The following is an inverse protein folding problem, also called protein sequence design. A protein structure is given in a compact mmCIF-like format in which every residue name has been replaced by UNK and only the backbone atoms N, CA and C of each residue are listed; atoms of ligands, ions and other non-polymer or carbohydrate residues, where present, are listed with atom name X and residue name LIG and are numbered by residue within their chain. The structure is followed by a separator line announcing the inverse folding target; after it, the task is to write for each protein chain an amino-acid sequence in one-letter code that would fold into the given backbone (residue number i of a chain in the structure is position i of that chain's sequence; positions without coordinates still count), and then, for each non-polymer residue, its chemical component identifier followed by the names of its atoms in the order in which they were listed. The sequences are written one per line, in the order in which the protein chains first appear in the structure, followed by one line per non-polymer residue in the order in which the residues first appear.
data_IF_467973388158
#
_entry.id   IF_467973388158
#
_cell.length_a   1.000
_cell.length_b   1.000
_cell.length_c   1.000
_cell.angle_alpha   90.00
_cell.angle_beta   90.00
_cell.angle_gamma   90.00
#
_symmetry.space_group_name_H-M   'P 1'
#
loop_
_entity.id
_entity.type
_entity.pdbx_description
1 polymer ?
#
# COMPACT_ATOMS: atom_id res chain seq x y z
N UNK A 1 -16.94 -22.40 -30.04
CA UNK A 1 -16.12 -21.19 -30.30
C UNK A 1 -16.59 -20.05 -30.56
N UNK A 2 -16.05 -18.72 -29.94
CA UNK A 2 -16.46 -17.39 -30.27
C UNK A 2 -16.61 -16.30 -29.61
N UNK A 3 -16.38 -15.69 -28.93
CA UNK A 3 -16.83 -14.20 -28.01
C UNK A 3 -14.93 -13.65 -27.90
N UNK A 4 -13.99 -13.70 -28.32
CA UNK A 4 -12.90 -12.76 -28.16
C UNK A 4 -12.65 -11.56 -28.77
N UNK A 5 -13.90 -11.68 -29.69
CA UNK A 5 -13.52 -10.07 -30.61
C UNK A 5 -14.80 -8.74 -30.73
N UNK A 6 -15.55 -8.97 -29.19
CA UNK A 6 -15.79 -7.73 -29.50
C UNK A 6 -15.84 -6.55 -28.16
N UNK A 7 -15.84 -5.50 -28.92
CA UNK A 7 -14.71 -4.03 -28.37
C UNK A 7 -15.57 -3.89 -27.22
N UNK A 8 -14.47 -3.64 -25.91
CA UNK A 8 -14.45 -3.38 -24.61
C UNK A 8 -15.88 -2.37 -24.36
N UNK A 9 -16.67 -2.93 -23.61
CA UNK A 9 -18.04 -1.78 -23.31
C UNK A 9 -17.50 -0.63 -22.14
N UNK A 10 -16.30 -0.73 -21.59
CA UNK A 10 -15.80 0.36 -20.70
C UNK A 10 -14.67 0.98 -21.28
N UNK A 11 -14.98 2.48 -21.27
CA UNK A 11 -14.04 3.30 -21.99
C UNK A 11 -13.29 3.96 -20.86
N UNK A 12 -12.49 4.73 -20.25
CA UNK A 12 -11.90 5.89 -19.08
C UNK A 12 -12.48 6.88 -19.91
N UNK A 13 -13.52 7.63 -18.86
CA UNK A 13 -13.91 9.21 -18.85
C UNK A 13 -12.79 9.89 -17.74
N UNK A 14 -12.12 10.64 -18.35
CA UNK A 14 -11.05 11.89 -17.71
C UNK A 14 -12.04 12.66 -16.74
N UNK A 15 -12.35 12.36 -15.20
CA UNK A 15 -13.14 12.81 -14.55
C UNK A 15 -12.28 13.43 -13.79
N UNK A 16 -12.17 15.03 -13.76
CA UNK A 16 -11.18 16.24 -12.74
C UNK A 16 -11.34 16.28 -11.46
N UNK A 17 -12.42 15.16 -10.89
CA UNK A 17 -12.74 15.35 -9.70
C UNK A 17 -12.19 14.13 -8.63
N UNK A 18 -11.53 13.23 -9.63
CA UNK A 18 -10.51 12.69 -8.69
C UNK A 18 -9.10 13.11 -8.12
N UNK A 19 -8.98 14.17 -8.76
CA UNK A 19 -7.61 14.71 -7.81
C UNK A 19 -7.57 14.68 -6.58
N UNK A 20 -6.12 14.75 -6.10
CA UNK A 20 -6.30 14.98 -4.38
C UNK A 20 -6.43 16.11 -3.70
N UNK A 21 -6.32 17.47 -5.23
CA UNK A 21 -6.80 19.01 -4.45
C UNK A 21 -8.06 18.77 -4.11
N UNK A 22 -8.97 18.02 -4.64
CA UNK A 22 -10.25 18.10 -3.80
C UNK A 22 -11.38 17.22 -2.92
N UNK A 23 -10.29 16.64 -2.70
CA UNK A 23 -10.71 15.61 -2.33
C UNK A 23 -9.76 15.42 -0.44
N UNK A 24 -9.94 15.97 0.61
CA UNK A 24 -9.93 15.73 2.16
C UNK A 24 -9.83 14.12 2.72
N UNK A 25 -8.29 13.88 2.13
CA UNK A 25 -8.03 12.79 2.87
C UNK A 25 -8.16 12.44 4.48
N UNK A 26 -7.85 13.32 5.49
CA UNK A 26 -8.30 13.39 6.77
C UNK A 26 -9.48 12.39 6.98
N UNK A 27 -10.51 12.76 6.15
CA UNK A 27 -11.90 12.05 6.30
C UNK A 27 -11.46 10.39 6.80
N UNK A 28 -11.09 10.11 5.64
CA UNK A 28 -10.52 8.58 5.60
C UNK A 28 -9.64 7.79 7.01
N UNK A 29 -9.41 9.09 7.66
CA UNK A 29 -8.65 8.26 9.08
C UNK A 29 -9.28 7.37 9.64
N UNK A 30 -8.98 6.36 10.49
CA UNK A 30 -9.21 5.18 10.61
C UNK A 30 -7.98 4.37 12.03
N UNK A 31 -8.67 4.68 13.30
CA UNK A 31 -7.77 4.34 14.53
C UNK A 31 -7.90 2.92 14.89
N UNK A 32 -8.29 1.90 13.96
CA UNK A 32 -8.22 0.48 13.68
C UNK A 32 -7.29 0.08 14.16
N UNK A 33 -6.91 -1.38 15.36
CA UNK A 33 -4.90 -1.52 15.19
C UNK A 33 -4.97 -2.28 14.20
N UNK A 34 -5.57 -2.59 13.78
CA UNK A 34 -4.81 -3.93 12.13
C UNK A 34 -4.78 -2.94 10.97
N UNK A 35 -5.52 -1.57 10.92
CA UNK A 35 -4.66 -0.95 10.10
C UNK A 35 -3.36 -0.33 10.18
N UNK A 36 -3.17 -0.24 11.61
CA UNK A 36 -1.86 0.35 12.13
C UNK A 36 -0.82 -1.04 12.27
N UNK A 37 -1.19 -1.90 12.14
CA UNK A 37 -0.40 -3.22 12.03
C UNK A 37 0.09 -2.83 10.54
N UNK A 38 -0.81 -3.07 9.45
CA UNK A 38 -1.05 -3.10 8.10
C UNK A 38 -0.09 -2.02 7.49
N UNK A 39 -0.26 -1.00 8.59
CA UNK A 39 0.40 -0.01 8.02
C UNK A 39 1.80 0.10 8.30
N UNK A 40 2.48 -0.18 9.14
CA UNK A 40 3.52 -0.59 9.81
C UNK A 40 4.16 -1.44 8.71
N UNK A 41 3.28 -2.31 8.07
CA UNK A 41 4.11 -3.22 7.05
C UNK A 41 4.78 -2.39 5.89
N UNK A 42 3.79 -1.44 5.74
CA UNK A 42 4.46 -0.81 4.24
C UNK A 42 5.81 -0.35 4.70
N UNK A 43 6.26 0.18 5.67
CA UNK A 43 7.83 0.52 5.98
C UNK A 43 8.54 -1.14 6.16
N UNK A 44 8.32 -2.00 6.56
CA UNK A 44 8.77 -3.18 6.73
C UNK A 44 9.13 -3.38 4.89
N UNK A 45 8.27 -3.61 4.04
CA UNK A 45 8.38 -3.56 2.94
C UNK A 45 9.49 -2.50 1.59
N UNK A 46 9.65 -1.48 2.55
CA UNK A 46 10.20 -0.12 2.64
C UNK A 46 11.90 -0.26 2.95
N UNK A 47 12.22 -0.81 4.11
CA UNK A 47 13.34 -1.37 4.84
C UNK A 47 13.71 -2.70 4.21
N UNK A 48 12.96 -3.74 3.84
CA UNK A 48 13.09 -4.83 3.20
C UNK A 48 14.09 -4.91 2.13
N UNK A 49 13.74 -3.22 0.96
CA UNK A 49 14.23 -2.89 -0.58
C UNK A 49 15.19 -2.15 -0.12
N UNK A 50 15.52 -1.52 0.88
CA UNK A 50 16.90 -0.80 1.33
C UNK A 50 18.02 -1.85 1.63
N UNK A 51 17.41 -2.57 2.93
CA UNK A 51 18.06 -4.20 3.26
C UNK A 51 19.00 -4.74 1.96
N UNK A 52 18.02 -5.52 0.93
CA UNK A 52 18.59 -6.14 -0.10
C UNK A 52 19.23 -5.54 -1.19
N UNK A 53 19.33 -3.97 -1.25
CA UNK A 53 20.58 -2.79 -1.94
C UNK A 53 21.42 -3.14 -0.88
N UNK A 54 21.80 -3.14 0.35
CA UNK A 54 22.83 -2.91 0.66
C UNK A 54 23.47 -4.41 1.35
N UNK A 55 23.07 -5.65 0.81
CA UNK A 55 23.41 -6.89 0.68
C UNK A 55 24.04 -6.98 -0.89
N UNK A 56 23.07 -6.55 -1.71
CA UNK A 56 23.95 -6.51 -2.97
C UNK A 56 25.19 -5.72 -3.06
N UNK A 57 25.53 -5.05 -2.28
CA UNK A 57 26.55 -4.14 -2.59
C UNK A 57 27.79 -4.61 -1.72
N UNK A 58 27.39 -5.80 -0.89
CA UNK A 58 28.43 -6.43 0.63
C UNK A 58 28.83 -7.14 -0.63
N UNK A 59 28.12 -8.16 -1.29
CA UNK A 59 28.16 -9.37 -1.94
C UNK A 59 28.98 -8.91 -3.00
N UNK A 60 28.89 -7.67 -4.08
CA UNK A 60 29.45 -7.07 -5.18
C UNK A 60 31.22 -6.54 -4.52
N UNK A 61 31.05 -5.69 -3.18
CA UNK A 61 32.57 -5.81 -2.53
C UNK A 61 33.17 -7.03 -1.95
N UNK A 62 32.86 -8.54 -2.07
CA UNK A 62 33.08 -9.51 -1.76
C UNK A 62 33.54 -10.09 -3.12
N UNK A 63 32.71 -9.60 -4.21
CA UNK A 63 33.27 -10.70 -5.54
C UNK A 63 34.34 -9.83 -5.87
N UNK A 64 35.10 -8.35 -5.73
CA UNK A 64 35.72 -7.78 -5.95
C UNK A 64 37.12 -7.76 -5.43
N UNK A 65 36.88 -7.82 -4.22
CA UNK A 65 37.95 -8.37 -3.14
C UNK A 65 38.49 -9.29 -2.84
N UNK A 66 37.96 -10.04 -2.97
CA UNK A 66 38.43 -11.41 -3.43
C UNK A 66 38.79 -11.99 -4.36
N UNK A 67 40.44 -11.51 -4.04
CA UNK A 67 41.42 -12.36 -4.76
C UNK A 67 40.85 -13.60 -5.95
N UNK A 68 41.54 -14.21 -7.19
CA UNK A 68 41.11 -15.61 -7.76
C UNK A 68 41.58 -16.53 -6.58
N UNK A 69 41.70 -16.24 -5.48
CA UNK A 69 41.40 -17.11 -4.38
C UNK A 69 39.58 -17.67 -4.21
N UNK A 70 39.56 -19.10 -4.98
CA UNK A 70 40.08 -19.78 -4.76
C UNK A 70 40.86 -20.71 -5.92
N UNK A 71 41.97 -20.89 -5.89
CA UNK A 71 41.99 -22.30 -7.16
C UNK A 71 41.52 -23.53 -7.12
N UNK A 72 39.66 -23.40 -6.66
CA UNK A 72 39.06 -24.76 -6.99
C UNK A 72 38.57 -24.79 -8.22
N UNK A 73 38.98 -25.32 -8.91
CA UNK A 73 39.65 -26.32 -9.99
C UNK A 73 38.59 -26.73 -10.81
N UNK A 74 37.65 -26.14 -10.11
CA UNK A 74 35.91 -26.90 -10.42
C UNK A 74 34.74 -25.95 -10.06
N UNK A 75 34.89 -24.52 -10.19
CA UNK A 75 33.62 -23.54 -11.07
C UNK A 75 33.47 -23.66 -12.12
N UNK A 76 32.39 -24.26 -12.19
CA UNK A 76 31.42 -24.39 -13.55
C UNK A 76 31.39 -23.08 -14.53
N UNK A 77 31.67 -21.68 -13.50
CA UNK A 77 31.27 -20.68 -14.27
C UNK A 77 32.48 -19.73 -13.59
N UNK A 78 33.49 -19.22 -14.75
CA UNK A 78 34.47 -18.85 -14.67
C UNK A 78 34.22 -17.13 -14.07
N UNK A 79 35.28 -16.88 -13.08
CA UNK A 79 35.32 -15.73 -12.15
C UNK A 79 34.94 -14.41 -12.55
N UNK A 80 35.19 -13.81 -13.82
CA UNK A 80 35.85 -12.96 -14.48
C UNK A 80 34.79 -12.73 -15.21
N UNK A 81 33.43 -14.00 -15.31
CA UNK A 81 32.36 -13.66 -16.22
C UNK A 81 31.48 -13.59 -15.42
N UNK A 82 31.45 -13.86 -13.90
CA UNK A 82 30.61 -13.96 -12.48
C UNK A 82 30.61 -12.68 -12.07
N UNK A 83 31.69 -12.09 -12.50
CA UNK A 83 32.17 -10.19 -11.65
C UNK A 83 31.38 -9.70 -12.55
N UNK A 84 31.88 -9.45 -13.76
CA UNK A 84 30.77 -8.95 -14.93
C UNK A 84 29.60 -9.13 -14.90
N UNK A 85 28.80 -10.14 -14.95
CA UNK A 85 27.37 -10.41 -15.33
C UNK A 85 26.75 -9.75 -13.48
N UNK A 86 27.48 -9.79 -12.42
CA UNK A 86 27.17 -9.18 -11.15
C UNK A 86 27.04 -8.14 -11.02
N UNK A 87 27.93 -7.11 -11.73
CA UNK A 87 28.02 -5.74 -11.80
C UNK A 87 27.13 -5.33 -12.70
N UNK A 88 26.83 -5.80 -14.01
CA UNK A 88 25.86 -5.37 -14.57
C UNK A 88 24.39 -5.36 -14.63
N UNK A 89 24.17 -6.38 -13.94
CA UNK A 89 22.86 -6.82 -13.02
C UNK A 89 22.42 -5.64 -11.84
N UNK A 90 23.50 -5.17 -11.55
CA UNK A 90 23.11 -4.00 -9.93
C UNK A 90 22.93 -3.18 -11.16
N UNK A 91 23.85 -2.46 -12.02
CA UNK A 91 23.29 -1.17 -13.13
C UNK A 91 22.17 -1.14 -13.39
N UNK A 92 22.19 -2.42 -13.98
CA UNK A 92 20.49 -2.54 -14.47
C UNK A 92 19.40 -2.50 -13.56
N UNK A 93 19.40 -2.83 -11.99
CA UNK A 93 18.46 -2.67 -11.21
C UNK A 93 18.49 -1.32 -10.44
N UNK A 94 19.73 -0.65 -10.49
CA UNK A 94 19.57 0.87 -10.08
C UNK A 94 18.74 1.66 -11.27
N UNK A 95 19.13 1.07 -12.60
CA UNK A 95 18.76 1.66 -13.92
C UNK A 95 17.30 2.26 -14.19
N UNK A 96 16.66 0.81 -13.70
CA UNK A 96 15.17 0.56 -13.76
C UNK A 96 14.38 1.17 -12.41
N UNK A 97 15.50 1.11 -11.54
CA UNK A 97 14.69 2.16 -9.82
C UNK A 97 14.86 3.18 -10.36
N UNK A 98 15.89 4.17 -10.89
CA UNK A 98 15.95 5.40 -11.24
C UNK A 98 14.27 5.82 -12.31
N UNK A 99 14.03 5.25 -13.81
CA UNK A 99 13.23 4.89 -14.47
C UNK A 99 11.91 5.04 -13.49
N UNK A 100 11.64 3.74 -12.91
CA UNK A 100 10.39 3.88 -12.79
C UNK A 100 10.34 5.52 -11.40
N UNK A 101 11.32 5.65 -10.59
CA UNK A 101 10.94 7.08 -9.36
C UNK A 101 11.26 8.13 -10.85
N UNK A 102 11.75 8.37 -11.60
CA UNK A 102 11.26 9.22 -12.66
C UNK A 102 9.54 9.19 -13.07
N UNK A 103 8.91 7.95 -13.50
CA UNK A 103 7.70 7.75 -14.01
C UNK A 103 6.76 7.83 -12.25
N UNK A 104 7.20 7.62 -11.03
CA UNK A 104 6.37 8.02 -10.26
C UNK A 104 6.48 9.54 -9.73
N UNK A 105 7.25 10.04 -9.87
CA UNK A 105 7.61 11.49 -9.79
C UNK A 105 6.68 12.66 -10.38
N UNK A 106 6.42 11.82 -11.90
CA UNK A 106 5.41 12.64 -12.56
C UNK A 106 3.86 12.16 -12.19
N UNK A 107 3.56 10.77 -11.81
CA UNK A 107 2.25 10.76 -11.24
C UNK A 107 1.90 11.25 -10.20
N UNK A 108 3.16 11.27 -8.82
CA UNK A 108 2.81 12.16 -7.44
C UNK A 108 2.28 13.90 -8.45
N UNK A 109 3.27 14.29 -9.18
CA UNK A 109 3.09 15.68 -9.94
C UNK A 109 1.00 16.02 -10.06
N UNK A 110 1.25 14.99 -11.04
CA UNK A 110 -0.20 15.06 -11.49
C UNK A 110 -1.39 15.41 -10.87
N UNK A 111 -1.06 14.68 -9.64
CA UNK A 111 -2.14 14.58 -8.31
C UNK A 111 -2.96 13.80 -8.52
N UNK A 112 -3.18 13.04 -9.16
CA UNK A 112 -4.51 12.29 -10.07
C UNK A 112 -4.52 11.21 -8.69
N UNK A 113 -5.57 10.46 -8.16
CA UNK A 113 -5.63 9.60 -7.31
C UNK A 113 -5.85 8.11 -7.65
N UNK A 114 -6.34 7.92 -8.79
CA UNK A 114 -6.41 6.59 -9.56
C UNK A 114 -5.00 6.24 -9.91
N UNK A 115 -3.93 6.83 -10.49
CA UNK A 115 -2.51 6.83 -10.87
C UNK A 115 -1.59 6.69 -9.84
N UNK A 116 -2.00 7.37 -8.49
CA UNK A 116 -1.00 7.48 -7.57
C UNK A 116 -1.73 5.96 -6.51
N UNK A 117 -2.93 5.60 -6.76
CA UNK A 117 -2.88 4.06 -6.21
C UNK A 117 -2.75 3.05 -7.23
N UNK A 118 -2.67 3.29 -8.61
CA UNK A 118 -2.43 1.98 -9.28
C UNK A 118 -0.54 1.93 -9.71
N UNK A 119 0.10 2.85 -9.22
CA UNK A 119 1.66 2.95 -9.55
C UNK A 119 2.35 2.73 -7.74
N UNK A 120 2.34 1.44 -7.51
CA UNK A 120 3.33 1.04 -6.80
C UNK A 120 4.28 2.15 -5.95
N UNK A 121 5.18 2.73 -6.62
CA UNK A 121 6.05 3.64 -6.15
C UNK A 121 5.58 5.04 -5.46
N UNK A 122 4.53 5.41 -6.44
CA UNK A 122 3.65 6.73 -5.93
C UNK A 122 3.00 6.41 -4.41
N UNK A 123 2.62 4.83 -4.55
CA UNK A 123 1.41 4.66 -3.73
C UNK A 123 2.36 4.63 -2.10
N UNK A 124 3.42 3.66 -2.33
CA UNK A 124 4.37 4.24 -1.28
C UNK A 124 4.71 5.65 -0.49
N UNK A 125 5.24 5.87 -1.75
CA UNK A 125 5.40 7.35 -1.62
C UNK A 125 4.40 8.29 -0.47
N UNK A 126 3.23 8.27 -0.76
CA UNK A 126 1.99 8.80 -0.19
C UNK A 126 1.92 8.29 1.01
N UNK A 127 1.54 6.68 1.12
CA UNK A 127 1.66 5.80 2.45
C UNK A 127 2.75 6.23 3.64
N UNK A 128 4.20 6.63 3.21
CA UNK A 128 4.90 7.02 4.21
C UNK A 128 4.72 8.07 4.38
N UNK A 129 4.50 9.36 3.64
CA UNK A 129 4.22 10.34 4.31
C UNK A 129 3.31 10.52 5.35
N UNK A 130 1.72 10.08 4.97
CA UNK A 130 1.02 10.37 5.88
C UNK A 130 -0.02 9.08 5.97
N UNK A 131 -0.49 8.79 6.99
CA UNK A 131 -1.11 7.15 7.43
C UNK A 131 -2.61 7.80 6.91
N UNK A 132 -3.12 9.35 6.70
CA UNK A 132 -4.31 9.41 6.09
C UNK A 132 -4.54 9.02 4.92
N UNK A 133 -3.81 9.07 3.80
CA UNK A 133 -3.64 8.56 2.43
C UNK A 133 -3.33 6.94 2.53
N UNK A 134 -3.01 6.03 3.17
CA UNK A 134 -3.02 4.79 3.88
C UNK A 134 -4.20 4.34 3.72
N UNK A 135 -4.84 5.15 4.70
CA UNK A 135 -6.27 4.80 5.03
C UNK A 135 -7.64 4.60 4.12
N UNK A 136 -7.02 5.31 3.68
CA UNK A 136 -8.21 5.85 2.13
C UNK A 136 -7.42 5.20 0.92
N UNK A 137 -6.90 4.66 0.71
CA UNK A 137 -5.56 3.78 -0.75
C UNK A 137 -6.76 2.38 0.20
N UNK A 138 -5.84 1.92 1.54
CA UNK A 138 -6.93 0.83 2.27
C UNK A 138 -8.34 0.35 1.70
N UNK A 139 -9.16 1.34 1.97
CA UNK A 139 -10.51 1.63 1.60
C UNK A 139 -11.08 0.96 0.11
N UNK A 140 -9.87 1.68 -0.64
CA UNK A 140 -9.87 1.83 -2.19
C UNK A 140 -9.94 0.10 -2.61
N UNK A 141 -8.89 -0.23 -2.08
CA UNK A 141 -8.60 -2.01 -2.13
C UNK A 141 -9.80 -2.97 -1.80
N UNK A 142 -10.54 -2.58 -0.81
CA UNK A 142 -11.70 -3.47 -0.53
C UNK A 142 -12.63 -3.87 -1.45
N UNK A 143 -12.21 -4.89 -2.26
CA UNK A 143 -13.51 -5.16 -3.39
C UNK A 143 -13.81 -7.10 -2.72
N UNK A 144 -15.33 -7.05 -3.30
CA UNK A 144 -16.37 -8.35 -2.90
C UNK A 144 -15.97 -9.32 -4.19
N UNK A 145 -15.82 -8.69 -5.32
CA UNK A 145 -15.74 -9.61 -6.15
C UNK A 145 -14.29 -10.37 -6.38
N UNK A 146 -14.35 -11.58 -6.89
CA UNK A 146 -13.27 -12.50 -6.93
C UNK A 146 -12.52 -11.88 -8.08
N UNK A 147 -13.08 -12.32 -9.29
CA UNK A 147 -13.07 -11.69 -10.31
C UNK A 147 -12.25 -10.15 -10.39
N UNK A 148 -12.14 -9.38 -9.62
CA UNK A 148 -11.73 -7.81 -9.71
C UNK A 148 -10.56 -7.97 -8.56
N UNK A 149 -9.87 -9.45 -7.65
CA UNK A 149 -9.22 -9.22 -7.14
C UNK A 149 -8.49 -10.35 -7.39
N UNK A 150 -8.68 -10.97 -8.29
CA UNK A 150 -8.11 -11.61 -9.36
C UNK A 150 -6.74 -10.51 -10.16
N UNK A 151 -8.18 -9.80 -10.93
CA UNK A 151 -7.62 -8.37 -11.81
C UNK A 151 -6.54 -8.05 -10.72
N UNK A 152 -6.39 -7.06 -9.43
CA UNK A 152 -6.05 -6.49 -9.08
C UNK A 152 -4.25 -7.23 -8.68
N UNK A 153 -4.36 -8.39 -8.40
CA UNK A 153 -3.49 -9.34 -8.23
C UNK A 153 -2.68 -9.59 -9.57
N UNK A 154 -2.89 -9.90 -10.36
CA UNK A 154 -2.12 -9.72 -11.88
C UNK A 154 -1.60 -8.87 -11.86
N UNK A 155 -2.08 -7.49 -11.84
CA UNK A 155 -2.03 -6.24 -12.76
C UNK A 155 -1.25 -5.91 -11.53
N UNK A 156 -0.99 -5.88 -10.26
CA UNK A 156 0.14 -5.37 -9.75
C UNK A 156 1.37 -6.23 -9.22
N UNK A 157 1.05 -7.57 -9.24
CA UNK A 157 2.16 -8.26 -9.77
C UNK A 157 2.67 -8.21 -11.31
N UNK A 158 2.38 -8.41 -12.09
CA UNK A 158 2.82 -8.25 -13.28
C UNK A 158 3.59 -6.63 -13.57
N UNK A 159 2.94 -5.69 -12.44
CA UNK A 159 3.95 -4.63 -12.46
C UNK A 159 5.38 -4.04 -12.62
N UNK A 160 6.12 -5.34 -11.49
CA UNK A 160 7.65 -5.39 -11.31
C UNK A 160 8.24 -6.61 -12.38
N UNK A 161 7.69 -7.32 -13.14
CA UNK A 161 8.29 -8.65 -13.66
C UNK A 161 9.45 -8.22 -14.69
N UNK A 162 9.73 -7.24 -15.41
CA UNK A 162 10.57 -6.28 -16.08
C UNK A 162 11.86 -6.54 -15.30
N UNK A 163 11.47 -5.73 -14.24
CA UNK A 163 13.04 -6.06 -13.24
C UNK A 163 13.43 -6.91 -12.00
N UNK A 164 12.60 -8.14 -11.81
CA UNK A 164 12.53 -9.28 -11.40
C UNK A 164 13.64 -10.37 -12.50
N UNK A 165 12.91 -10.15 -13.58
CA UNK A 165 13.11 -10.92 -14.73
C UNK A 165 14.68 -10.68 -15.18
N UNK A 166 15.26 -9.47 -15.89
CA UNK A 166 15.99 -8.66 -16.34
C UNK A 166 17.23 -8.66 -15.40
N UNK A 167 16.71 -7.30 -14.15
CA UNK A 167 17.71 -7.24 -13.62
C UNK A 167 18.07 -7.93 -12.40
N UNK A 168 17.19 -8.36 -11.72
CA UNK A 168 17.35 -9.72 -10.29
C UNK A 168 17.68 -10.83 -11.12
N UNK A 169 17.40 -11.29 -12.08
CA UNK A 169 17.06 -12.69 -12.25
C UNK A 169 18.88 -13.65 -12.74
N UNK A 170 19.13 -13.17 -13.32
CA UNK A 170 20.94 -13.37 -13.80
C UNK A 170 21.74 -13.23 -12.42
N UNK A 171 21.05 -12.01 -11.92
CA UNK A 171 22.25 -12.17 -10.51
C UNK A 171 22.07 -13.68 -9.44
N UNK A 172 20.37 -13.80 -9.13
CA UNK A 172 19.92 -14.43 -8.87
C UNK A 172 20.04 -16.29 -8.91
N UNK A 173 20.32 -16.33 -10.66
CA UNK A 173 20.52 -17.63 -10.77
C UNK A 173 22.14 -17.31 -10.59
N UNK A 174 23.20 -16.84 -10.18
CA UNK A 174 24.49 -16.77 -9.59
C UNK A 174 24.38 -17.32 -8.45
N UNK A 175 23.70 -16.37 -7.86
CA UNK A 175 23.49 -16.85 -5.77
C UNK A 175 23.44 -17.99 -5.61
N UNK A 176 22.39 -18.69 -6.76
CA UNK A 176 21.70 -20.09 -6.39
C UNK A 176 22.87 -20.85 -6.70
N UNK A 177 23.98 -20.85 -7.75
CA UNK A 177 25.18 -21.69 -8.09
C UNK A 177 26.40 -21.76 -6.87
N UNK A 178 25.99 -19.80 -6.60
CA UNK A 178 26.65 -20.06 -5.30
C UNK A 178 26.76 -21.15 -4.02
N UNK A 179 25.61 -21.09 -3.74
CA UNK A 179 25.21 -21.23 -2.42
C UNK A 179 24.70 -23.23 -2.64
N UNK A 180 24.35 -23.83 -3.58
CA UNK A 180 25.00 -25.15 -4.48
C UNK A 180 26.45 -25.71 -4.39
N UNK A 181 27.18 -24.77 -4.76
CA UNK A 181 28.21 -25.37 -4.68
C UNK A 181 29.36 -24.71 -2.91
N UNK A 182 28.66 -23.92 -2.46
CA UNK A 182 29.37 -24.12 -1.33
C UNK A 182 28.70 -24.87 0.16
N UNK A 183 27.32 -25.46 -0.32
CA UNK A 183 26.73 -26.21 0.60
C UNK A 183 26.96 -28.12 0.42
N UNK A 184 27.27 -28.19 -1.08
CA UNK A 184 28.42 -29.42 -1.52
C UNK A 184 29.67 -29.64 -1.22
N UNK A 185 30.77 -28.50 -1.39
CA UNK A 185 32.02 -28.32 -1.55
C UNK A 185 32.36 -29.05 -2.62
N UNK A 186 31.39 -29.37 -3.52
CA UNK A 186 31.91 -30.31 -5.11
C UNK A 186 31.61 -31.95 -4.84
N UNK A 187 30.88 -32.15 -3.25
CA UNK A 187 29.87 -33.84 -3.40
C UNK A 187 29.00 -33.53 -4.24
N UNK A 188 28.45 -34.46 -4.37
CA UNK A 188 27.50 -34.78 -5.60
C UNK A 188 26.41 -35.00 -4.85
N UNK A 189 26.40 -35.50 -3.22
CA UNK A 189 25.34 -35.90 -2.63
C UNK A 189 25.48 -35.76 -1.11
N UNK A 190 26.12 -35.42 -0.77
CA UNK A 190 25.72 -34.55 0.76
C UNK A 190 25.73 -33.06 1.09
N UNK A 191 25.54 -32.75 1.53
CA UNK A 191 25.53 -31.27 1.98
C UNK A 191 26.32 -31.47 3.59
N UNK A 192 27.24 -30.31 3.72
CA UNK A 192 27.99 -30.08 4.49
C UNK A 192 27.70 -29.01 5.88
N UNK A 193 27.28 -29.55 6.46
CA UNK A 193 27.04 -29.09 7.85
C UNK A 193 27.82 -27.85 8.03
N UNK A 194 29.59 -28.23 7.79
CA UNK A 194 30.53 -27.10 8.41
C UNK A 194 30.36 -25.66 7.83
N UNK A 195 29.45 -25.49 6.82
CA UNK A 195 29.09 -24.36 6.47
C UNK A 195 28.32 -23.37 7.75
N UNK A 196 27.49 -23.94 8.37
CA UNK A 196 26.53 -23.59 9.75
C UNK A 196 27.47 -23.56 10.87
N UNK A 197 29.10 -23.71 10.99
CA UNK A 197 29.78 -23.34 12.03
C UNK A 197 30.91 -23.11 11.82
N UNK A 198 30.67 -21.62 12.31
CA UNK A 198 32.58 -21.20 11.71
C UNK A 198 32.76 -20.98 12.38
N UNK A 199 34.40 -21.83 12.49
CA UNK A 199 35.53 -22.13 13.38
C UNK A 199 36.85 -21.14 12.76
N UNK A 200 36.65 -20.58 12.21
CA UNK A 200 37.80 -19.04 11.77
C UNK A 200 36.98 -17.76 11.27
N UNK A 201 37.61 -16.76 11.30
CA UNK A 201 37.29 -15.26 10.76
C UNK A 201 36.92 -15.46 9.15
N UNK A 202 38.04 -16.05 8.63
CA UNK A 202 37.26 -16.58 7.19
C UNK A 202 36.06 -17.31 6.88
N UNK A 203 35.60 -18.57 7.18
CA UNK A 203 34.50 -19.00 8.17
C UNK A 203 33.31 -18.09 7.97
N UNK A 204 33.42 -17.23 9.32
CA UNK A 204 32.46 -16.44 9.75
C UNK A 204 32.24 -15.18 8.09
N UNK A 205 33.76 -14.76 7.32
CA UNK A 205 33.11 -13.84 5.94
C UNK A 205 32.35 -15.20 5.12
N UNK A 206 32.42 -16.18 4.95
CA UNK A 206 31.70 -17.06 4.30
C UNK A 206 30.02 -17.26 4.32
N UNK A 207 30.37 -17.80 5.92
CA UNK A 207 28.94 -17.75 6.34
C UNK A 207 27.86 -17.07 6.71
N UNK A 208 28.37 -15.87 6.63
CA UNK A 208 27.93 -14.36 6.20
C UNK A 208 27.10 -14.15 5.04
N UNK A 209 28.19 -14.49 4.04
CA UNK A 209 27.46 -15.00 2.78
C UNK A 209 26.90 -15.66 2.33
N UNK A 210 26.39 -16.85 3.14
CA UNK A 210 26.11 -17.98 2.71
C UNK A 210 24.24 -17.40 3.18
N UNK A 211 24.46 -16.88 4.22
CA UNK A 211 22.85 -16.37 4.95
C UNK A 211 22.62 -15.18 4.21
N UNK A 212 23.42 -14.24 3.94
CA UNK A 212 22.46 -13.38 3.08
C UNK A 212 22.19 -13.17 1.72
N UNK A 213 23.10 -14.18 1.03
CA UNK A 213 23.10 -15.24 -0.67
C UNK A 213 21.19 -16.10 -0.08
N UNK A 214 21.46 -16.48 0.56
CA UNK A 214 20.30 -17.02 0.88
C UNK A 214 18.72 -16.65 1.01
N UNK A 215 19.26 -15.93 2.02
CA UNK A 215 17.91 -14.51 2.19
C UNK A 215 17.38 -13.92 1.19
N UNK A 216 18.11 -13.47 0.16
CA UNK A 216 18.35 -12.74 -1.51
C UNK A 216 17.67 -13.70 -1.85
N UNK A 217 18.14 -14.23 -2.01
CA UNK A 217 17.49 -15.73 -3.29
C UNK A 217 16.33 -16.07 -2.72
N UNK A 218 15.76 -16.45 -1.04
CA UNK A 218 14.58 -16.75 -1.02
C UNK A 218 13.41 -15.55 -1.30
N UNK A 219 13.74 -15.03 -1.17
CA UNK A 219 12.96 -13.58 -1.38
C UNK A 219 12.82 -13.22 -2.70
N UNK A 220 13.60 -13.65 -3.80
CA UNK A 220 13.82 -13.55 -5.42
C UNK A 220 12.47 -14.54 -5.55
N UNK A 221 12.77 -15.85 -5.00
CA UNK A 221 12.14 -17.17 -5.47
C UNK A 221 10.59 -16.52 -5.15
N UNK A 222 10.29 -16.08 -3.85
CA UNK A 222 8.99 -16.21 -3.80
C UNK A 222 8.15 -14.70 -4.96
N UNK A 223 9.18 -13.75 -4.88
CA UNK A 223 8.39 -13.22 -6.07
C UNK A 223 8.22 -13.83 -7.57
N UNK A 224 9.29 -14.71 -7.99
CA UNK A 224 9.30 -15.30 -9.26
C UNK A 224 7.68 -16.33 -9.11
N UNK A 225 7.82 -16.90 -8.19
CA UNK A 225 6.59 -17.91 -8.03
C UNK A 225 5.22 -16.87 -8.02
N UNK A 226 5.29 -16.01 -7.63
CA UNK A 226 4.02 -15.11 -7.36
C UNK A 226 3.88 -14.56 -8.54
N UNK A 227 4.89 -14.35 -9.78
CA UNK A 227 4.46 -13.93 -10.57
C UNK A 227 4.52 -14.69 -11.73
N UNK A 228 5.12 -15.68 -11.56
CA UNK A 228 4.74 -16.98 -12.59
C UNK A 228 3.20 -17.29 -11.86
N UNK A 229 2.45 -17.10 -11.05
CA UNK A 229 0.94 -17.76 -10.53
C UNK A 229 0.18 -16.76 -10.87
N UNK A 230 0.51 -15.68 -11.18
CA UNK A 230 0.26 -14.24 -11.92
C UNK A 230 0.06 -14.39 -13.46
N UNK A 231 0.87 -14.67 -13.98
CA UNK A 231 0.88 -15.10 -15.22
C UNK A 231 0.13 -16.01 -15.69
N UNK A 232 -0.07 -17.31 -15.36
CA UNK A 232 -1.27 -18.40 -14.97
C UNK A 232 -2.04 -17.84 -14.79
N UNK A 233 -3.02 -17.06 -14.14
CA UNK A 233 -3.95 -16.55 -13.92
C UNK A 233 -4.45 -15.48 -15.14
N UNK A 234 -3.53 -14.56 -15.20
CA UNK A 234 -3.27 -13.62 -16.64
C UNK A 234 -4.24 -14.51 -17.60
N UNK A 235 -4.06 -15.65 -18.42
CA UNK A 235 -4.33 -15.85 -19.37
C UNK A 235 -5.84 -16.25 -19.65
N UNK A 236 -6.54 -16.79 -18.23
CA UNK A 236 -8.30 -16.84 -18.22
C UNK A 236 -8.99 -15.67 -17.73
N UNK A 237 -8.16 -14.51 -17.21
CA UNK A 237 -8.67 -13.24 -16.69
C UNK A 237 -8.46 -12.40 -18.25
N UNK A 238 -8.27 -12.63 -19.29
CA UNK A 238 -8.12 -11.77 -20.33
C UNK A 238 -9.41 -12.75 -21.00
N UNK A 239 -9.62 -13.86 -21.05
CA UNK A 239 -10.46 -14.32 -21.48
C UNK A 239 -12.13 -13.78 -20.62
N UNK A 240 -12.19 -13.71 -19.75
CA UNK A 240 -13.25 -13.01 -18.92
C UNK A 240 -13.11 -11.48 -19.40
N UNK A 241 -12.21 -10.71 -19.36
CA UNK A 241 -12.38 -9.22 -19.17
C UNK A 241 -12.39 -9.03 -20.69
N UNK A 242 -13.11 -8.22 -21.46
CA UNK A 242 -13.06 -7.94 -22.86
C UNK A 242 -12.26 -6.75 -22.71
N UNK A 243 -10.92 -6.38 -23.22
CA UNK A 243 -10.09 -5.23 -22.74
C UNK A 243 -8.96 -5.07 -22.37
N UNK A 244 -8.19 -4.19 -22.00
CA UNK A 244 -6.94 -3.55 -21.98
C UNK A 244 -7.16 -3.98 -20.36
N UNK A 245 -6.01 -4.68 -19.46
CA UNK A 245 -6.17 -4.99 -18.08
C UNK A 245 -5.70 -3.45 -17.18
N UNK A 246 -4.88 -2.99 -18.06
CA UNK A 246 -4.83 -1.53 -17.09
C UNK A 246 -5.86 -0.54 -17.05
N UNK A 247 -6.63 -1.06 -18.11
CA UNK A 247 -7.85 0.36 -18.29
C UNK A 247 -8.54 -0.73 -17.64
N UNK A 248 -8.87 -1.69 -17.23
CA UNK A 248 -9.97 -2.18 -16.83
C UNK A 248 -10.06 -2.05 -15.52
N UNK A 249 -8.72 -2.13 -14.73
CA UNK A 249 -8.27 -1.86 -13.27
C UNK A 249 -8.41 -0.30 -13.09
N UNK A 250 -7.73 0.74 -13.83
CA UNK A 250 -8.08 2.04 -13.78
C UNK A 250 -9.68 2.68 -13.80
N UNK A 251 -10.15 1.91 -14.32
CA UNK A 251 -11.75 1.94 -14.26
C UNK A 251 -12.67 1.76 -13.09
N UNK A 252 -12.35 0.07 -12.49
CA UNK A 252 -12.49 -0.16 -11.79
C UNK A 252 -12.08 0.75 -10.48
N UNK A 253 -10.99 1.07 -10.35
CA UNK A 253 -10.43 1.63 -9.31
C UNK A 253 -11.47 3.23 -8.91
N UNK A 254 -11.18 3.84 -10.39
CA UNK A 254 -12.10 4.81 -10.48
C UNK A 254 -13.62 5.11 -9.99
N UNK A 255 -14.10 3.83 -10.58
CA UNK A 255 -15.74 3.62 -9.82
C UNK A 255 -15.65 4.12 -8.38
N UNK A 256 -14.72 2.76 -7.99
CA UNK A 256 -14.70 2.72 -6.29
C UNK A 256 -14.11 4.29 -5.33
N UNK A 257 -13.27 4.80 -6.10
CA UNK A 257 -13.03 6.31 -5.62
C UNK A 257 -14.51 6.80 -5.65
N UNK A 258 -15.33 7.27 -6.74
CA UNK A 258 -16.25 7.75 -6.72
C UNK A 258 -17.31 7.21 -5.93
N UNK A 259 -17.40 5.93 -5.31
CA UNK A 259 -19.06 5.34 -4.83
C UNK A 259 -17.86 5.54 -3.40
N UNK A 260 -16.84 5.98 -3.20
CA UNK A 260 -16.33 6.07 -2.07
C UNK A 260 -16.44 7.60 -1.64
N UNK A 261 -16.22 8.46 -2.19
CA UNK A 261 -16.62 9.61 -2.16
C UNK A 261 -17.95 10.07 -2.00
N UNK A 262 -18.89 9.33 -2.17
CA UNK A 262 -19.93 10.16 -2.63
C UNK A 262 -20.62 9.13 -1.27
N UNK A 263 -20.43 7.99 -0.86
CA UNK A 263 -21.37 7.17 0.45
C UNK A 263 -20.56 8.23 1.54
N UNK A 264 -19.16 8.91 1.55
CA UNK A 264 -18.53 9.40 2.43
C UNK A 264 -19.23 11.26 2.38
N UNK A 265 -19.69 11.44 1.37
CA UNK A 265 -20.62 12.73 1.61
C UNK A 265 -21.54 12.59 2.00
N UNK A 266 -21.84 11.81 1.13
CA UNK A 266 -23.60 11.80 1.97
C UNK A 266 -24.06 11.21 3.11
N UNK A 267 -22.82 10.78 3.84
CA UNK A 267 -22.84 10.46 5.48
C UNK A 267 -22.80 11.31 6.40
N UNK A 268 -21.90 12.01 5.84
CA UNK A 268 -21.66 13.67 6.59
C UNK A 268 -23.17 14.73 6.24
N UNK A 269 -23.44 14.80 5.47
CA UNK A 269 -24.63 15.49 4.98
C UNK A 269 -25.65 15.12 6.09
N UNK A 270 -26.18 13.56 5.69
CA UNK A 270 -27.19 13.07 7.35
C UNK A 270 -26.53 13.33 8.59
N UNK A 271 -25.44 13.19 9.01
CA UNK A 271 -24.78 13.47 10.41
C UNK A 271 -25.35 14.75 10.55
N UNK A 272 -24.92 16.31 9.53
CA UNK A 272 -25.35 17.43 9.97
C UNK A 272 -26.44 17.38 10.07
N UNK A 273 -27.51 17.00 9.03
CA UNK A 273 -29.08 16.95 9.43
C UNK A 273 -29.43 16.19 10.53
N UNK A 274 -28.84 15.48 11.29
CA UNK A 274 -29.42 15.09 12.63
C UNK A 274 -28.71 15.73 13.33
N UNK A 275 -27.41 16.64 13.26
CA UNK A 275 -26.97 17.43 14.59
C UNK A 275 -28.07 18.59 14.89
N UNK A 276 -28.39 19.16 13.44
CA UNK A 276 -28.99 20.57 13.17
C UNK A 276 -30.48 20.09 13.97
N UNK A 277 -31.13 18.66 13.43
CA UNK A 277 -32.51 18.62 14.37
C UNK A 277 -32.62 17.93 16.07
N UNK A 278 -30.83 17.78 16.42
CA UNK A 278 -30.74 17.68 17.91
C UNK A 278 -31.03 19.09 18.32
N UNK A 279 -29.94 19.87 17.97
CA UNK A 279 -30.18 21.02 18.14
C UNK A 279 -31.38 22.17 17.83
N UNK A 280 -32.38 22.16 16.68
CA UNK A 280 -33.69 22.91 16.73
C UNK A 280 -34.41 21.67 17.85
N UNK A 281 -34.38 20.69 18.30
CA UNK A 281 -35.15 20.00 19.02
C UNK A 281 -34.95 20.76 20.48
N UNK A 282 -33.46 20.79 20.60
CA UNK A 282 -32.94 21.38 21.96
C UNK A 282 -33.56 23.27 22.31
N UNK A 283 -33.51 23.35 20.94
CA UNK A 283 -33.85 25.20 21.17
C UNK A 283 -35.57 25.13 21.55
N UNK A 284 -36.25 24.34 20.93
CA UNK A 284 -37.75 24.24 21.19
C UNK A 284 -38.33 23.72 22.44
N UNK A 285 -37.53 22.93 23.49
CA UNK A 285 -37.55 22.45 24.67
C UNK A 285 -37.05 23.45 25.50
N UNK A 286 -36.24 24.35 25.10
CA UNK A 286 -35.63 25.71 25.96
C UNK A 286 -36.54 26.83 26.02
N UNK A 287 -37.53 26.59 25.01
CA UNK A 287 -38.07 27.74 24.72
C UNK A 287 -39.84 27.19 25.42
N UNK A 288 -40.00 26.14 25.38
CA UNK A 288 -41.17 25.76 26.28
C UNK A 288 -40.80 25.76 27.28
N UNK A 289 -39.72 25.32 28.09
CA UNK A 289 -39.48 26.14 29.68
C UNK A 289 -39.50 27.24 30.14
N UNK A 290 -38.95 28.17 28.97
CA UNK A 290 -39.43 29.95 29.55
C UNK A 290 -40.55 30.02 29.63
N UNK A 291 -41.02 29.67 28.47
CA UNK A 291 -42.83 29.84 28.13
C UNK A 291 -43.31 29.45 29.36
N UNK A 292 -43.58 28.25 29.90
CA UNK A 292 -43.78 27.25 31.21
C UNK A 292 -43.09 28.57 32.27
N UNK A 293 -42.39 28.89 32.61
CA UNK A 293 -41.91 29.21 33.33
C UNK A 293 -42.45 30.54 34.05
N UNK A 294 -42.62 31.51 33.21
CA UNK A 294 -43.01 32.85 32.72
C UNK A 294 -44.64 32.89 32.89
N UNK A 295 -45.27 31.96 32.36
CA UNK A 295 -47.18 31.24 32.73
C UNK A 295 -46.58 31.03 34.40
N UNK A 296 -46.28 30.33 34.99
CA UNK A 296 -46.36 30.21 36.56
C UNK A 296 -46.40 31.62 37.38
N UNK A 297 -44.97 32.63 36.77
CA UNK A 297 -44.59 33.79 37.25
C UNK A 297 -45.51 34.77 37.29
N UNK A 298 -46.52 34.77 36.06
CA UNK A 298 -47.63 35.03 35.83
C UNK A 298 -48.52 34.92 36.82
N UNK A 299 -49.01 33.80 36.84
CA UNK A 299 -49.76 33.11 37.36
C UNK A 299 -49.55 33.40 39.07
N UNK A 300 -48.43 33.64 39.55
CA UNK A 300 -48.30 33.76 41.30
C UNK A 300 -48.40 35.23 40.78
N UNK A 301 -48.59 36.23 40.42
CA UNK A 301 -48.58 37.63 40.25
C UNK A 301 -50.00 37.60 40.13
N UNK A 302 -50.47 37.10 39.51
CA UNK A 302 -52.22 37.54 39.96
C UNK A 302 -52.57 37.05 41.19
N UNK A 303 -51.72 36.18 42.28
CA UNK A 303 -52.57 35.90 43.31
C UNK A 303 -52.45 36.64 44.47
N UNK A 304 -51.62 37.85 44.28
CA UNK A 304 -51.49 38.35 45.09
C UNK A 304 -51.83 40.25 44.84
N UNK A 305 -53.08 40.56 44.60
CA UNK A 305 -53.25 41.87 44.92
C UNK A 305 -53.22 42.56 46.58
N UNK A 306 -52.87 43.59 46.63
CA UNK A 306 -52.64 44.42 47.57
C UNK A 306 -54.14 44.97 47.85
N UNK A 307 -54.76 44.83 49.14
CA UNK A 307 -56.13 45.47 49.55
C UNK A 307 -55.43 46.86 50.25
N UNK A 308 -56.10 48.17 50.01
CA UNK A 308 -56.35 48.78 50.73
C UNK A 308 -56.92 49.04 51.99
N UNK A 309 -56.46 49.38 53.27
CA UNK A 309 -56.80 49.99 54.25
C UNK A 309 -57.89 50.68 54.26
N UNK A 310 -58.84 51.13 54.70
CA UNK A 310 -60.09 51.64 54.80
C UNK A 310 -59.86 52.29 56.04
N UNK A 311 -59.59 53.53 56.20
CA UNK A 311 -59.68 54.51 57.00
C UNK A 311 -60.79 55.20 57.11
N UNK A 312 -61.35 54.83 58.52
CA UNK A 312 -62.79 55.11 59.06
C UNK A 312 -62.31 56.87 59.89
N UNK A 313 -62.70 58.05 59.31
CA UNK A 313 -62.85 59.21 59.66
C UNK A 313 -64.03 59.28 61.06
N UNK A 314 -63.66 59.06 61.97
CA UNK A 314 -64.92 59.28 63.20
C UNK A 314 -64.87 60.64 63.28
N UNK A 315 -65.74 61.65 62.91
CA UNK A 315 -66.11 63.09 63.38
C UNK A 315 -67.17 62.94 63.86
N UNK A 316 -67.93 63.65 64.95
CA UNK A 316 -68.45 63.52 65.59
C UNK A 316 -69.61 62.79 66.56
#
# INVERSE_FOLDING_TARGET
MGCCCSTAKWKREVVQDHKFDFVDVKVFYDKSPIRRITYCFVFIVVIKAILMYCADMWTAYLLITSDPLSKEKDNKIPLNVRRWLYIISIVASFALLLWEGKKARRIIASRDIAYAYTNIAAFRFYSIRSYSHYCFFSQIGVTNSLTDRLAYFVYFTLKGWKRMLFADGPRQVLNFVTLWTVSTKGKSNAIDWDVFRPKSTQDLKLNTTFYTTTFSFALWAITAVLTIAACFFYVPLLCSIRGNLKEYVCHKIDKRIATLLLRKSRKRILEQQRDQRRIQEEMLRAQGREVSSKAELAAAAAGSQPTLPNLDVMAD
#
